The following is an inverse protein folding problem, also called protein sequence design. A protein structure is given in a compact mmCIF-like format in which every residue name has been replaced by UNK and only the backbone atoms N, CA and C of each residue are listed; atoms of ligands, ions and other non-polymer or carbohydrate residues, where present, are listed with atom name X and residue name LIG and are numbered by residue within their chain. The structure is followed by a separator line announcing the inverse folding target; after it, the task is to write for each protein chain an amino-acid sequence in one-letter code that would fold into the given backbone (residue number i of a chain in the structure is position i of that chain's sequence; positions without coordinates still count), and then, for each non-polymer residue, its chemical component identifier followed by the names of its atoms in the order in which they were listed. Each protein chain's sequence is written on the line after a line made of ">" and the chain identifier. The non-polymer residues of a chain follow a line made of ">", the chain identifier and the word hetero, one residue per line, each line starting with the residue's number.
data_IF_104629033078
#
_entry.id   IF_104629033078
#
_cell.length_a   1.000
_cell.length_b   1.000
_cell.length_c   1.000
_cell.angle_alpha   90.00
_cell.angle_beta   90.00
_cell.angle_gamma   90.00
#
_symmetry.space_group_name_H-M   'P 1'
#
loop_
_entity.id
_entity.type
_entity.pdbx_description
1 polymer ?
#
# COMPACT_ATOMS: atom_id res chain seq x y z
N UNK A 1 7.35 -13.55 -0.06
CA UNK A 1 6.83 -12.46 0.52
C UNK A 1 7.13 -11.34 -0.22
N UNK A 2 5.73 -10.30 -0.67
CA UNK A 2 5.30 -9.51 -1.59
C UNK A 2 5.19 -8.28 -1.24
N UNK A 3 6.35 -6.81 -1.49
CA UNK A 3 6.67 -5.85 -0.82
C UNK A 3 5.58 -4.83 -2.12
N UNK A 4 4.42 -4.85 -1.76
CA UNK A 4 3.45 -3.46 -2.69
C UNK A 4 3.69 -2.36 -2.12
N UNK A 5 3.83 -1.56 -3.03
CA UNK A 5 4.05 -0.07 -2.64
C UNK A 5 3.36 0.92 -3.80
N UNK A 6 2.38 1.50 -3.19
CA UNK A 6 1.08 2.33 -4.22
C UNK A 6 1.01 3.28 -3.61
N UNK A 7 1.67 4.37 -4.49
CA UNK A 7 1.92 5.95 -4.57
C UNK A 7 0.68 6.26 -4.79
N UNK A 8 0.29 7.79 -4.45
CA UNK A 8 -0.76 7.82 -4.94
C UNK A 8 -1.02 9.34 -4.52
N UNK A 9 -2.40 10.12 -5.02
CA UNK A 9 -2.60 11.45 -4.09
C UNK A 9 -4.41 11.12 -3.29
N UNK A 10 -4.18 11.49 -1.97
CA UNK A 10 -6.03 11.59 -1.93
C UNK A 10 -6.46 12.63 -2.64
N UNK A 11 -7.55 12.07 -2.57
CA UNK A 11 -9.04 12.62 -3.21
C UNK A 11 -9.38 13.67 -2.26
N UNK A 12 -10.85 14.23 -2.30
CA UNK A 12 -11.53 14.92 -1.30
C UNK A 12 -11.73 13.98 -0.13
N UNK A 13 -10.57 13.52 0.89
CA UNK A 13 -10.62 13.14 2.55
C UNK A 13 -11.20 14.54 2.99
N UNK A 14 -12.68 14.27 3.80
CA UNK A 14 -13.52 14.00 4.76
C UNK A 14 -12.81 14.47 5.97
N UNK A 15 -13.39 14.55 7.11
CA UNK A 15 -12.19 15.24 8.36
C UNK A 15 -12.07 13.27 9.12
N UNK A 16 -13.21 12.32 8.91
CA UNK A 16 -13.07 11.20 9.23
C UNK A 16 -11.85 10.22 8.33
N UNK A 17 -12.04 11.03 7.14
CA UNK A 17 -11.09 9.85 6.38
C UNK A 17 -9.74 10.28 7.13
N UNK A 18 -9.49 11.84 6.99
CA UNK A 18 -8.02 11.96 7.18
C UNK A 18 -7.62 11.32 9.18
N UNK A 19 -8.58 11.40 9.94
CA UNK A 19 -8.91 10.30 11.26
C UNK A 19 -8.33 8.77 10.85
N UNK A 20 -9.10 7.95 10.18
CA UNK A 20 -8.59 7.00 9.68
C UNK A 20 -7.70 6.71 9.00
N UNK A 21 -6.99 7.43 8.31
CA UNK A 21 -5.01 7.19 7.65
C UNK A 21 -4.55 7.44 8.39
N UNK A 22 -4.71 9.02 9.03
CA UNK A 22 -3.37 9.11 10.60
C UNK A 22 -3.28 7.91 11.60
N UNK A 23 -4.69 6.95 11.60
CA UNK A 23 -5.04 5.99 12.67
C UNK A 23 -4.32 4.44 11.66
N UNK A 24 -3.88 4.44 10.36
CA UNK A 24 -3.22 3.78 10.03
C UNK A 24 -1.63 4.47 9.31
N UNK A 25 -1.39 5.36 9.55
CA UNK A 25 -0.06 6.16 9.47
C UNK A 25 0.44 4.59 10.16
N UNK A 26 2.04 4.09 9.38
CA UNK A 26 3.11 3.69 9.77
C UNK A 26 4.35 4.03 8.80
N UNK A 27 5.53 3.82 10.04
CA UNK A 27 6.92 3.87 9.17
C UNK A 27 7.07 2.38 8.43
N UNK A 28 6.55 1.35 8.58
CA UNK A 28 6.57 -0.10 7.69
C UNK A 28 5.57 -0.41 6.89
N UNK A 29 6.07 -1.77 6.30
CA UNK A 29 5.05 -2.52 5.50
C UNK A 29 4.41 -3.82 6.27
N UNK A 30 2.91 -3.24 6.75
CA UNK A 30 2.23 -4.45 7.35
C UNK A 30 1.41 -4.99 6.55
N UNK A 31 0.77 -6.16 7.05
CA UNK A 31 -0.13 -7.22 6.30
C UNK A 31 -1.25 -6.78 5.89
N UNK A 32 -2.08 -5.69 6.85
CA UNK A 32 -3.24 -5.15 6.52
C UNK A 32 -2.47 -3.21 5.60
N UNK A 33 -1.67 -3.02 5.38
CA UNK A 33 -1.65 -2.00 4.52
C UNK A 33 -0.91 -0.87 5.53
N UNK A 34 -0.02 0.21 5.47
CA UNK A 34 -0.04 1.21 6.09
C UNK A 34 0.14 2.61 5.35
N UNK A 35 -0.70 3.61 5.49
CA UNK A 35 -0.29 4.70 4.57
C UNK A 35 0.84 5.64 5.48
N UNK A 36 1.60 6.07 4.26
CA UNK A 36 2.57 7.51 4.60
C UNK A 36 2.18 8.29 3.83
N UNK A 37 2.10 9.38 4.13
CA UNK A 37 1.88 10.83 3.50
C UNK A 37 2.51 11.80 4.27
N UNK A 38 2.32 12.79 2.67
CA UNK A 38 3.63 14.06 3.15
C UNK A 38 2.13 14.70 4.05
N UNK A 39 2.89 15.93 4.68
CA UNK A 39 2.34 16.74 5.84
C UNK A 39 1.33 17.31 5.08
N UNK A 40 0.83 17.94 4.11
CA UNK A 40 -0.01 18.47 3.26
C UNK A 40 -0.95 17.33 2.78
N UNK A 41 -1.07 16.06 3.34
CA UNK A 41 -2.14 14.67 2.94
C UNK A 41 -2.54 15.33 1.69
N UNK A 42 -1.80 15.27 0.80
CA UNK A 42 -2.19 15.77 -0.87
C UNK A 42 -1.39 14.32 -1.73
N UNK A 43 -0.46 13.86 -0.81
CA UNK A 43 0.06 12.72 -1.68
C UNK A 43 0.18 11.58 -0.65
N UNK A 44 0.36 10.48 -1.24
CA UNK A 44 0.09 8.70 0.09
C UNK A 44 0.84 8.22 -0.78
N UNK A 45 1.62 7.12 -0.26
CA UNK A 45 2.28 6.02 -0.02
C UNK A 45 1.67 4.70 0.59
N UNK A 46 0.69 4.05 0.42
CA UNK A 46 0.35 2.85 0.90
C UNK A 46 1.65 1.03 0.70
N UNK A 47 1.63 1.28 1.76
CA UNK A 47 2.86 -0.01 1.72
C UNK A 47 2.12 -1.15 2.86
N UNK A 48 2.07 -2.12 1.39
CA UNK A 48 1.58 -3.83 1.92
C UNK A 48 2.54 -4.79 1.94
N UNK A 49 2.62 -5.42 3.13
CA UNK A 49 3.47 -6.96 2.61
C UNK A 49 2.22 -7.80 2.49
N UNK A 50 2.61 -8.99 1.68
CA UNK A 50 1.68 -9.50 0.93
C UNK A 50 2.59 -10.97 1.36
N UNK A 51 1.70 -11.74 2.05
CA UNK A 51 2.49 -13.50 2.24
C UNK A 51 2.27 -13.72 0.91
N UNK A 52 3.52 -14.33 0.54
CA UNK A 52 3.20 -14.80 -1.16
C UNK A 52 3.30 -16.24 -0.75
N UNK A 53 2.24 -17.11 -1.50
CA UNK A 53 2.03 -18.72 -0.84
C UNK A 53 2.67 -19.29 -2.40
N UNK A 54 2.38 -20.54 -2.72
CA UNK A 54 3.21 -21.40 -3.83
C UNK A 54 2.28 -21.26 -4.60
N UNK A 55 2.48 -20.60 -5.72
CA UNK A 55 2.11 -19.85 -6.95
C UNK A 55 1.24 -18.62 -6.89
N UNK A 56 1.18 -17.89 -6.23
CA UNK A 56 1.22 -16.48 -6.28
C UNK A 56 1.93 -15.62 -7.07
N UNK A 57 1.80 -15.15 -7.93
CA UNK A 57 2.71 -13.81 -8.05
C UNK A 57 2.36 -12.77 -8.42
N UNK A 58 3.09 -11.26 -8.86
CA UNK A 58 2.87 -10.07 -8.61
C UNK A 58 1.64 -9.58 -8.60
N UNK A 59 0.72 -10.05 -9.57
CA UNK A 59 -0.80 -9.72 -9.88
C UNK A 59 -1.80 -10.02 -8.78
N UNK A 60 -1.55 -11.14 -7.84
CA UNK A 60 -2.12 -11.88 -6.88
C UNK A 60 -1.82 -11.15 -5.51
N UNK A 61 -0.41 -10.50 -5.49
CA UNK A 61 0.01 -9.13 -4.58
C UNK A 61 -0.69 -7.94 -4.59
N UNK A 62 -0.63 -7.45 -5.75
CA UNK A 62 -1.13 -6.37 -6.15
C UNK A 62 -2.69 -6.32 -5.63
N UNK A 63 -3.42 -7.22 -6.77
CA UNK A 63 -5.06 -7.54 -5.73
C UNK A 63 -5.12 -7.68 -4.38
N UNK A 64 -4.77 -8.00 -3.44
CA UNK A 64 -4.22 -8.23 -2.18
C UNK A 64 -4.09 -6.88 -1.42
N UNK A 65 -3.08 -6.31 -2.15
CA UNK A 65 -3.36 -4.72 -1.82
C UNK A 65 -3.85 -3.95 -2.02
N UNK A 66 -4.70 -3.79 -3.01
CA UNK A 66 -5.60 -3.03 -3.53
C UNK A 66 -7.10 -3.67 -2.70
N UNK A 67 -6.96 -4.51 -2.42
CA UNK A 67 -8.27 -5.23 -1.68
C UNK A 67 -8.05 -4.63 -0.29
N UNK A 68 -7.07 -4.49 0.18
CA UNK A 68 -6.51 -4.11 1.55
C UNK A 68 -6.85 -2.18 2.07
N UNK A 69 -6.44 -1.77 0.46
CA UNK A 69 -6.47 -0.47 0.34
C UNK A 69 -8.31 0.26 -0.03
N UNK A 70 -8.94 -0.74 -0.72
CA UNK A 70 -10.02 -0.70 -0.79
C UNK A 70 -10.98 -0.92 0.55
N UNK A 71 -10.77 -1.24 0.94
CA UNK A 71 -11.15 -1.73 2.98
C UNK A 71 -10.73 -0.52 3.39
N UNK A 72 -10.03 0.50 3.47
CA UNK A 72 -10.40 1.80 3.99
C UNK A 72 -11.11 3.31 3.45
N UNK A 73 -12.09 2.33 2.39
CA UNK A 73 -12.86 3.31 1.65
C UNK A 73 -12.47 4.59 1.46
N UNK A 74 -11.45 5.09 1.40
CA UNK A 74 -11.28 6.46 1.24
C UNK A 74 -11.04 7.00 -0.36
N UNK A 75 -11.28 8.43 -0.57
CA UNK A 75 -11.36 8.78 -2.19
C UNK A 75 -9.53 8.82 -2.47
N UNK A 76 -9.21 7.87 -3.40
CA UNK A 76 -7.25 7.69 -3.59
C UNK A 76 -7.98 8.06 -5.39
N UNK A 77 -6.39 8.74 -5.46
CA UNK A 77 -5.65 8.16 -6.98
C UNK A 77 -4.79 7.60 -7.30
N UNK A 78 -4.92 6.64 -7.93
CA UNK A 78 -3.30 5.36 -7.91
C UNK A 78 -3.06 6.29 -8.93
N UNK A 79 -1.49 6.59 -8.57
CA UNK A 79 -0.56 6.75 -9.83
C UNK A 79 0.60 6.00 -10.24
N UNK A 80 0.81 5.58 -9.14
CA UNK A 80 1.49 4.31 -8.87
C UNK A 80 1.99 3.09 -8.49
N UNK A 81 1.79 1.87 -8.95
CA UNK A 81 2.12 0.60 -8.42
C UNK A 81 3.18 0.14 -8.73
N UNK A 82 3.81 -0.69 -7.61
CA UNK A 82 5.13 -1.06 -7.77
C UNK A 82 4.94 -2.36 -6.54
N UNK A 83 5.50 -3.11 -7.08
CA UNK A 83 5.61 -4.43 -6.78
C UNK A 83 6.49 -5.07 -6.77
N UNK A 84 6.90 -5.73 -5.36
CA UNK A 84 8.14 -6.20 -5.19
C UNK A 84 8.42 -7.48 -4.61
N UNK A 85 8.58 -8.31 -5.47
CA UNK A 85 8.70 -10.28 -5.00
C UNK A 85 9.95 -10.30 -4.11
N UNK A 86 10.31 -10.14 -2.82
CA UNK A 86 11.63 -10.49 -2.06
C UNK A 86 11.89 -11.95 -2.18
N UNK A 87 11.56 -13.17 -3.16
CA UNK A 87 11.95 -14.27 -3.38
C UNK A 87 13.01 -14.03 -4.77
N UNK A 88 12.76 -13.14 -6.13
CA UNK A 88 13.05 -12.67 -7.19
C UNK A 88 14.43 -11.91 -6.62
N UNK A 89 14.33 -11.02 -5.37
CA UNK A 89 15.64 -10.18 -5.05
C UNK A 89 16.48 -11.06 -4.53
N UNK A 90 17.40 -11.84 -5.70
CA UNK A 90 18.72 -12.35 -5.59
C UNK A 90 19.75 -11.03 -5.32
N UNK A 91 19.81 -11.39 -3.84
CA UNK A 91 21.17 -10.41 -3.80
C UNK A 91 22.06 -10.81 -4.09
N UNK A 92 22.51 -10.01 -5.24
CA UNK A 92 24.08 -10.56 -5.93
C UNK A 92 25.03 -9.77 -5.14
N UNK A 93 25.52 -10.33 -4.34
CA UNK A 93 26.85 -10.39 -3.52
C UNK A 93 27.80 -9.91 -4.48
#
# INVERSE_FOLDING_TARGET
>A
MFRVIISGRFGTLGESGRASILAATALGFTERGAFTHDGTLSSFTFRCQVRADPGDGEHEATQRAMAALDAYGQPYDVLRVAVTDMRDIKIRR
#
